data_IF_921291795270
#
_entry.id   IF_921291795270
#
_cell.length_a   1.000
_cell.length_b   1.000
_cell.length_c   1.000
_cell.angle_alpha   90.00
_cell.angle_beta   90.00
_cell.angle_gamma   90.00
#
_symmetry.space_group_name_H-M   'P 1'
#
loop_
_entity.id
_entity.type
_entity.pdbx_description
1 polymer ?
#
# COMPACT_ATOMS: atom_id res chain seq x y z
N UNK A 1 5.12 35.10 51.46
CA UNK A 1 6.57 34.30 52.13
C UNK A 1 5.42 33.80 52.94
N UNK A 2 5.93 32.39 52.84
CA UNK A 2 7.22 31.53 52.31
C UNK A 2 7.06 30.48 51.53
N UNK A 3 7.80 30.11 50.52
CA UNK A 3 7.82 28.29 50.15
C UNK A 3 8.49 27.36 51.34
N UNK A 4 7.55 26.54 51.61
CA UNK A 4 8.29 25.47 52.66
C UNK A 4 8.99 24.21 51.44
N UNK A 5 10.37 24.45 51.14
CA UNK A 5 11.59 23.84 51.26
C UNK A 5 12.13 22.66 51.92
N UNK A 6 11.86 21.69 51.80
CA UNK A 6 12.61 20.73 53.26
C UNK A 6 13.39 19.41 51.82
N UNK A 7 14.26 19.53 52.20
CA UNK A 7 15.53 18.65 51.19
C UNK A 7 15.56 17.41 52.30
N UNK A 8 16.46 16.61 51.46
CA UNK A 8 17.38 15.59 51.89
C UNK A 8 16.66 14.20 51.98
N UNK A 9 17.37 13.30 51.78
CA UNK A 9 18.10 12.84 51.23
C UNK A 9 18.21 11.04 51.51
N UNK A 10 19.06 10.36 50.56
CA UNK A 10 19.97 8.95 50.56
C UNK A 10 19.09 7.77 50.37
N UNK A 11 19.49 6.57 49.80
CA UNK A 11 20.47 6.08 49.01
C UNK A 11 20.11 4.97 48.42
N UNK A 12 20.59 4.92 47.13
CA UNK A 12 20.21 3.36 46.17
C UNK A 12 21.20 3.25 45.24
N UNK A 13 22.63 3.08 45.42
CA UNK A 13 23.14 3.23 44.10
C UNK A 13 23.36 1.68 43.02
N UNK A 14 23.09 1.68 42.09
CA UNK A 14 23.79 0.32 41.59
C UNK A 14 24.06 1.08 39.97
N UNK A 15 25.64 1.27 39.79
CA UNK A 15 26.36 0.89 38.84
C UNK A 15 25.72 0.61 37.18
N UNK A 16 26.22 1.57 36.52
CA UNK A 16 25.87 1.50 34.85
C UNK A 16 27.46 2.19 34.80
N UNK A 17 28.14 1.09 34.06
CA UNK A 17 29.53 1.31 32.85
C UNK A 17 28.75 1.64 31.68
N UNK A 18 29.82 2.23 31.11
CA UNK A 18 29.67 2.85 29.79
C UNK A 18 30.04 1.79 28.05
N UNK A 19 29.09 2.21 27.11
CA UNK A 19 29.70 1.54 25.56
C UNK A 19 29.45 3.04 24.96
N UNK A 20 30.23 3.29 24.27
CA UNK A 20 30.80 4.89 23.47
C UNK A 20 31.06 3.96 21.78
N UNK A 21 30.01 4.88 21.25
CA UNK A 21 30.62 4.88 19.86
C UNK A 21 29.33 4.81 19.00
N UNK A 22 29.30 5.34 18.05
CA UNK A 22 28.35 5.79 16.99
C UNK A 22 29.11 4.70 15.65
N UNK A 23 27.94 4.52 14.81
CA UNK A 23 28.19 4.24 13.60
C UNK A 23 27.18 4.50 12.40
N UNK A 24 27.62 5.76 11.79
CA UNK A 24 27.23 5.89 10.15
C UNK A 24 27.40 4.80 9.30
N UNK A 25 26.65 4.48 8.40
CA UNK A 25 26.85 4.14 7.00
C UNK A 25 28.09 3.71 6.75
N UNK A 26 28.49 2.40 5.89
CA UNK A 26 28.61 2.28 4.49
C UNK A 26 28.86 0.72 4.60
N UNK A 27 28.65 0.16 2.90
CA UNK A 27 28.48 -1.24 2.63
C UNK A 27 29.61 -0.82 2.06
N UNK A 28 30.46 -2.14 2.32
CA UNK A 28 31.63 -2.77 1.47
C UNK A 28 31.50 -3.76 0.75
N UNK A 29 32.39 -3.50 -0.56
CA UNK A 29 32.39 -4.61 -1.65
C UNK A 29 33.85 -5.73 -1.04
N UNK A 30 33.77 -6.41 -1.84
CA UNK A 30 35.24 -6.97 -2.41
C UNK A 30 35.60 -8.11 -1.49
N UNK A 31 35.43 -9.42 -2.20
CA UNK A 31 36.12 -10.47 -1.97
C UNK A 31 37.26 -10.41 -1.93
N UNK A 32 38.56 -11.01 -1.53
CA UNK A 32 39.56 -11.19 -1.36
C UNK A 32 40.43 -12.17 -0.69
N UNK A 33 40.53 -13.24 -1.63
CA UNK A 33 41.42 -14.62 -0.76
C UNK A 33 42.25 -14.84 -1.62
N UNK A 34 43.70 -14.66 -1.00
CA UNK A 34 44.67 -15.85 -0.92
C UNK A 34 45.20 -16.71 -2.10
N UNK A 35 46.46 -16.07 -2.63
CA UNK A 35 47.90 -17.14 -2.22
C UNK A 35 49.27 -16.06 -3.21
N UNK A 36 50.03 -16.00 -1.38
CA UNK A 36 51.53 -15.88 -1.69
C UNK A 36 52.24 -16.74 -2.23
N UNK A 37 53.15 -16.83 -2.62
CA UNK A 37 54.42 -17.59 -3.03
C UNK A 37 55.10 -17.35 -3.79
N UNK A 38 56.62 -17.27 -3.20
CA UNK A 38 57.74 -16.87 -3.23
C UNK A 38 58.21 -17.23 -5.31
N UNK A 39 59.25 -16.83 -6.03
CA UNK A 39 60.33 -16.62 -5.79
C UNK A 39 61.60 -15.66 -6.18
N UNK A 40 62.56 -15.04 -6.35
CA UNK A 40 63.08 -14.29 -7.12
C UNK A 40 64.19 -14.87 -7.93
N UNK A 41 64.70 -14.25 -9.20
CA UNK A 41 65.73 -14.38 -9.72
C UNK A 41 66.02 -13.60 -10.81
N UNK A 42 67.25 -13.27 -11.09
CA UNK A 42 67.70 -12.22 -12.19
C UNK A 42 67.80 -13.27 -13.60
N UNK A 43 67.46 -12.12 -14.49
CA UNK A 43 68.54 -12.13 -15.68
C UNK A 43 68.43 -10.98 -16.87
N UNK A 44 69.38 -10.65 -17.53
CA UNK A 44 69.66 -9.62 -18.78
C UNK A 44 69.28 -8.70 -19.01
N UNK A 45 70.22 -7.81 -19.28
CA UNK A 45 70.15 -6.79 -20.37
C UNK A 45 70.09 -7.40 -21.77
N UNK A 46 69.90 -6.13 -22.64
CA UNK A 46 69.82 -5.90 -24.19
C UNK A 46 69.00 -7.02 -24.89
N UNK A 47 68.61 -6.23 -26.47
CA UNK A 47 69.19 -5.14 -27.00
C UNK A 47 67.78 -4.40 -27.77
N UNK A 48 68.05 -3.13 -28.20
CA UNK A 48 67.37 -2.85 -29.57
C UNK A 48 65.69 -3.61 -30.05
N UNK A 49 64.94 -2.42 -30.49
CA UNK A 49 64.68 -2.10 -32.44
C UNK A 49 64.35 -0.81 -32.22
N UNK A 50 64.63 0.54 -32.73
CA UNK A 50 64.76 1.55 -33.23
C UNK A 50 62.53 1.85 -33.30
N UNK A 51 62.75 3.05 -33.27
CA UNK A 51 62.15 4.10 -34.40
C UNK A 51 60.56 3.60 -34.33
N UNK A 52 59.41 4.41 -33.82
CA UNK A 52 58.48 5.61 -34.64
C UNK A 52 57.64 6.22 -34.08
N UNK A 53 57.32 7.41 -33.42
CA UNK A 53 56.86 8.43 -33.22
C UNK A 53 55.94 8.27 -33.82
N UNK A 54 54.72 7.85 -33.48
CA UNK A 54 53.58 7.79 -33.68
C UNK A 54 52.43 9.10 -33.17
N UNK A 55 51.88 10.33 -33.59
CA UNK A 55 51.69 10.97 -32.96
C UNK A 55 49.89 11.16 -33.39
N UNK A 56 49.34 11.14 -32.19
CA UNK A 56 47.97 11.62 -32.46
C UNK A 56 47.37 11.97 -33.72
N UNK A 57 46.20 11.10 -34.21
CA UNK A 57 44.97 11.32 -35.28
C UNK A 57 43.89 11.28 -35.07
N UNK A 58 43.61 12.31 -34.96
CA UNK A 58 42.28 12.92 -34.21
C UNK A 58 41.52 12.17 -36.04
N UNK A 59 40.54 11.09 -36.48
CA UNK A 59 40.20 10.81 -37.22
C UNK A 59 38.97 11.72 -37.66
N UNK A 60 39.55 12.08 -38.67
CA UNK A 60 38.90 13.58 -39.72
C UNK A 60 37.82 13.33 -41.15
N UNK A 61 37.31 12.75 -40.83
CA UNK A 61 36.14 11.96 -41.94
C UNK A 61 35.08 11.19 -42.31
N UNK A 62 33.77 12.00 -41.89
CA UNK A 62 32.49 11.26 -42.27
C UNK A 62 31.29 12.38 -41.80
N UNK A 63 31.37 13.77 -41.24
CA UNK A 63 29.79 14.27 -41.38
C UNK A 63 29.09 15.11 -42.13
N UNK A 64 30.20 15.62 -43.45
CA UNK A 64 29.90 16.69 -44.28
C UNK A 64 29.10 16.23 -45.36
N UNK A 65 29.37 15.02 -45.77
CA UNK A 65 28.41 14.05 -47.02
C UNK A 65 27.62 13.86 -46.59
N UNK A 66 27.33 13.42 -45.26
CA UNK A 66 25.53 12.83 -44.81
C UNK A 66 24.84 14.06 -44.79
N UNK A 67 25.31 15.41 -43.80
CA UNK A 67 24.53 16.62 -44.02
C UNK A 67 24.38 17.09 -44.99
N UNK A 68 25.26 17.33 -46.34
CA UNK A 68 24.74 17.64 -47.32
C UNK A 68 23.64 16.73 -48.22
N UNK A 69 23.87 15.57 -47.84
CA UNK A 69 22.61 14.08 -48.47
C UNK A 69 21.34 14.92 -48.08
N UNK A 70 21.30 15.02 -46.52
CA UNK A 70 20.04 15.12 -46.02
C UNK A 70 19.48 16.29 -46.52
N UNK A 71 20.37 17.32 -46.39
CA UNK A 71 20.19 18.74 -46.55
C UNK A 71 19.19 19.06 -48.00
N UNK A 72 20.02 18.16 -49.59
CA UNK A 72 19.52 17.94 -50.42
C UNK A 72 18.38 17.45 -50.40
N UNK A 73 17.75 16.21 -49.77
CA UNK A 73 16.65 15.76 -49.69
C UNK A 73 15.12 16.40 -48.97
N UNK A 74 15.55 17.44 -48.00
CA UNK A 74 14.58 18.18 -46.63
C UNK A 74 14.07 19.19 -47.70
N UNK A 75 15.53 19.73 -48.66
CA UNK A 75 14.99 20.99 -49.62
C UNK A 75 14.45 20.63 -50.69
N UNK A 76 14.49 19.57 -51.34
CA UNK A 76 13.94 18.85 -52.88
C UNK A 76 12.86 18.74 -52.71
N UNK A 77 12.58 17.84 -51.50
CA UNK A 77 11.17 16.59 -51.37
C UNK A 77 10.37 17.40 -49.62
N UNK A 78 10.76 18.78 -49.51
CA UNK A 78 9.77 19.51 -48.22
C UNK A 78 8.53 19.30 -48.36
N UNK A 79 8.01 19.49 -49.82
CA UNK A 79 6.42 19.13 -49.46
C UNK A 79 5.84 18.20 -49.40
N UNK A 80 6.14 16.92 -49.84
CA UNK A 80 5.68 15.74 -49.98
C UNK A 80 6.62 14.72 -48.44
N UNK A 81 7.32 15.33 -47.75
CA UNK A 81 7.40 15.38 -46.24
C UNK A 81 6.52 15.91 -45.31
N UNK A 82 5.95 17.23 -46.03
CA UNK A 82 4.83 18.17 -45.28
C UNK A 82 3.59 17.39 -45.07
N UNK A 83 3.18 17.02 -46.10
CA UNK A 83 2.30 15.91 -46.69
C UNK A 83 2.26 14.75 -45.77
N UNK A 84 3.18 13.74 -45.70
CA UNK A 84 3.14 12.60 -45.09
C UNK A 84 3.09 13.00 -43.17
N UNK A 85 3.32 13.75 -42.51
CA UNK A 85 3.18 14.77 -41.39
C UNK A 85 2.06 15.04 -41.39
N UNK A 86 1.31 15.74 -42.32
CA UNK A 86 -0.19 16.00 -41.98
C UNK A 86 -1.28 14.76 -42.05
N UNK A 87 -0.36 13.65 -42.94
CA UNK A 87 -1.17 11.81 -43.42
C UNK A 87 -1.17 11.72 -41.78
N UNK A 88 0.30 11.60 -40.84
CA UNK A 88 0.29 11.05 -40.02
C UNK A 88 -0.69 11.99 -38.88
N UNK A 89 -0.77 13.28 -39.10
CA UNK A 89 -1.47 13.54 -38.09
C UNK A 89 -3.16 13.14 -38.28
N UNK A 90 -3.71 13.09 -39.31
CA UNK A 90 -5.23 12.59 -39.51
C UNK A 90 -5.27 11.75 -39.39
N UNK A 91 -4.13 10.15 -39.69
CA UNK A 91 -4.48 8.84 -38.68
C UNK A 91 -4.22 8.86 -37.20
N UNK A 92 -3.34 9.47 -36.46
CA UNK A 92 -3.03 9.36 -35.69
C UNK A 92 -4.57 10.11 -34.62
N UNK A 93 -5.00 11.04 -35.28
CA UNK A 93 -6.54 11.86 -34.44
C UNK A 93 -7.16 11.05 -34.82
N UNK A 94 -7.81 10.10 -35.79
CA UNK A 94 -8.95 9.17 -36.17
C UNK A 94 -8.44 8.02 -35.37
N UNK A 95 -7.66 7.43 -34.98
CA UNK A 95 -6.94 5.99 -33.76
C UNK A 95 -7.61 7.28 -32.23
N UNK A 96 -6.99 8.36 -31.87
CA UNK A 96 -7.70 8.46 -30.71
C UNK A 96 -9.20 9.17 -30.33
N UNK A 97 -9.87 9.45 -31.71
CA UNK A 97 -11.50 9.31 -32.02
C UNK A 97 -11.88 8.02 -31.92
N UNK A 98 -11.27 6.75 -32.36
CA UNK A 98 -11.50 5.43 -32.15
C UNK A 98 -11.88 5.10 -30.90
N UNK A 99 -11.25 5.46 -29.78
CA UNK A 99 -11.17 5.14 -28.44
C UNK A 99 -12.03 5.08 -28.07
N UNK A 100 -12.66 4.63 -27.07
CA UNK A 100 -13.68 4.45 -26.30
C UNK A 100 -13.16 5.20 -24.67
N UNK A 101 -14.61 6.41 -24.89
CA UNK A 101 -14.66 7.23 -23.65
C UNK A 101 -14.57 6.37 -21.97
N UNK A 102 -14.30 6.79 -21.45
CA UNK A 102 -13.93 6.01 -20.19
C UNK A 102 -14.31 7.17 -19.04
N UNK A 103 -14.89 6.49 -17.92
CA UNK A 103 -15.21 7.10 -16.86
C UNK A 103 -14.93 6.63 -15.52
N UNK A 104 -14.12 7.08 -14.95
CA UNK A 104 -12.74 6.79 -13.79
C UNK A 104 -13.96 7.55 -12.69
N UNK A 105 -14.54 6.41 -11.83
CA UNK A 105 -14.99 6.26 -10.52
C UNK A 105 -13.92 6.36 -9.23
N UNK A 106 -13.87 7.04 -8.37
CA UNK A 106 -12.76 6.93 -6.92
C UNK A 106 -14.00 6.96 -5.92
N UNK A 107 -13.47 5.83 -5.03
CA UNK A 107 -13.75 5.63 -3.68
C UNK A 107 -12.83 5.59 -2.77
N UNK A 108 -12.72 6.25 -1.34
CA UNK A 108 -12.39 6.41 -0.42
C UNK A 108 -12.87 5.71 0.91
N UNK A 109 -12.46 4.68 1.17
CA UNK A 109 -12.86 4.13 2.22
C UNK A 109 -11.57 4.05 3.32
N UNK A 110 -12.74 3.19 4.95
CA UNK A 110 -11.66 3.22 5.71
C UNK A 110 -12.23 1.26 6.41
N UNK A 111 -10.81 0.56 6.54
CA UNK A 111 -10.96 -0.60 6.70
C UNK A 111 -12.08 -0.63 8.04
N UNK A 112 -12.59 -1.36 8.44
CA UNK A 112 -13.46 -1.75 9.42
C UNK A 112 -12.20 -1.95 10.65
N UNK A 113 -12.70 -2.01 11.71
CA UNK A 113 -11.89 -1.89 13.68
C UNK A 113 -12.66 -2.50 14.09
N UNK A 114 -12.32 -3.33 15.24
CA UNK A 114 -12.69 -3.57 16.63
C UNK A 114 -11.71 -3.16 17.52
N UNK A 115 -12.90 -2.98 18.61
CA UNK A 115 -11.93 -2.36 20.19
C UNK A 115 -10.85 -1.12 19.86
N UNK A 116 -10.81 -0.41 18.79
CA UNK A 116 -9.76 0.42 18.43
C UNK A 116 -8.49 0.11 18.36
N UNK A 117 -8.28 -1.17 18.44
CA UNK A 117 -7.15 -2.11 18.71
C UNK A 117 -6.05 -2.18 17.43
N UNK A 118 -6.87 -1.51 16.20
CA UNK A 118 -6.53 -1.33 14.63
C UNK A 118 -7.75 -2.01 13.64
N UNK A 119 -7.22 -2.41 12.53
CA UNK A 119 -8.41 -2.75 11.41
C UNK A 119 -8.27 -4.00 11.77
N UNK A 120 -9.16 -4.56 11.23
CA UNK A 120 -9.86 -6.02 11.50
C UNK A 120 -9.19 -6.99 10.09
N UNK A 121 -8.55 -5.76 9.61
CA UNK A 121 -7.52 -6.87 8.39
C UNK A 121 -6.41 -6.21 8.31
N UNK A 122 -5.20 -6.35 7.84
CA UNK A 122 -4.00 -5.96 7.43
C UNK A 122 -4.99 -4.76 6.04
N UNK A 123 -4.36 -3.56 5.74
CA UNK A 123 -4.17 -2.76 4.79
C UNK A 123 -3.60 -3.43 3.41
N UNK A 124 -2.35 -4.33 3.76
CA UNK A 124 -1.56 -5.34 2.87
C UNK A 124 -2.66 -6.08 2.06
N UNK A 125 -3.30 -7.20 3.54
CA UNK A 125 -4.21 -8.07 2.82
C UNK A 125 -5.00 -7.43 2.34
N UNK A 126 -5.68 -6.38 2.67
CA UNK A 126 -7.00 -5.73 1.88
C UNK A 126 -6.01 -5.43 0.26
N UNK A 127 -4.76 -4.96 -0.27
CA UNK A 127 -4.65 -4.86 -1.26
C UNK A 127 -4.17 -5.79 -2.07
N UNK A 128 -3.99 -6.88 -1.50
CA UNK A 128 -3.04 -8.42 -1.82
C UNK A 128 -5.12 -8.71 -2.63
N UNK A 129 -5.99 -8.77 -1.71
CA UNK A 129 -7.05 -9.83 -1.73
C UNK A 129 -7.87 -8.87 -3.09
N UNK A 130 -7.91 -7.94 -3.06
CA UNK A 130 -8.39 -6.94 -4.39
C UNK A 130 -7.51 -7.10 -5.76
N UNK A 131 -6.18 -7.95 -5.88
CA UNK A 131 -5.22 -7.99 -6.85
C UNK A 131 -6.10 -9.44 -7.33
N UNK A 132 -6.79 -10.21 -6.89
CA UNK A 132 -6.82 -11.19 -6.78
C UNK A 132 -8.31 -11.08 -8.23
N UNK A 133 -7.75 -12.50 -9.45
CA UNK A 133 -8.73 -12.32 -10.01
C UNK A 133 -10.71 -12.99 -9.64
N UNK A 134 -10.51 -13.48 -8.36
CA UNK A 134 -11.83 -14.06 -8.07
C UNK A 134 -12.58 -13.08 -7.48
N UNK A 135 -12.04 -11.64 -6.99
CA UNK A 135 -12.66 -10.20 -6.36
C UNK A 135 -13.24 -9.56 -7.51
N UNK A 136 -12.47 -9.39 -8.57
CA UNK A 136 -13.27 -8.93 -9.63
C UNK A 136 -14.35 -9.61 -9.71
N UNK A 137 -14.14 -10.91 -10.24
CA UNK A 137 -15.60 -11.72 -10.16
C UNK A 137 -16.57 -11.37 -8.98
N UNK A 138 -16.70 -11.67 -8.04
CA UNK A 138 -17.11 -11.59 -6.73
C UNK A 138 -18.03 -9.48 -6.84
N UNK A 139 -16.97 -8.47 -7.53
CA UNK A 139 -17.31 -7.15 -7.48
C UNK A 139 -18.67 -7.10 -8.06
N UNK A 140 -17.99 -8.26 -9.56
CA UNK A 140 -19.18 -7.90 -11.04
C UNK A 140 -20.36 -8.43 -10.43
N UNK A 141 -20.24 -9.71 -9.57
CA UNK A 141 -21.55 -10.44 -8.86
C UNK A 141 -22.36 -9.84 -8.25
N UNK A 142 -21.70 -8.87 -7.21
CA UNK A 142 -22.59 -7.92 -6.46
C UNK A 142 -22.65 -6.41 -7.02
N UNK A 143 -22.31 -5.95 -8.25
CA UNK A 143 -23.18 -4.87 -9.12
C UNK A 143 -23.93 -5.33 -9.82
N UNK A 144 -24.67 -6.95 -10.12
CA UNK A 144 -24.93 -7.34 -11.15
C UNK A 144 -24.90 -7.29 -12.43
N UNK A 145 -23.55 -7.50 -12.27
CA UNK A 145 -22.66 -7.21 -13.90
C UNK A 145 -22.42 -8.65 -14.47
N UNK A 146 -22.39 -8.80 -15.82
CA UNK A 146 -21.73 -9.80 -16.47
C UNK A 146 -20.18 -10.00 -15.82
N UNK A 147 -19.85 -11.49 -15.60
CA UNK A 147 -19.09 -12.06 -14.82
C UNK A 147 -18.14 -12.43 -16.38
N UNK A 148 -18.73 -12.78 -16.83
CA UNK A 148 -17.86 -13.58 -18.24
C UNK A 148 -16.51 -12.42 -18.89
N UNK A 149 -15.74 -12.46 -18.15
CA UNK A 149 -14.53 -11.32 -18.68
C UNK A 149 -13.78 -11.51 -19.83
N UNK A 150 -14.37 -12.75 -20.61
CA UNK A 150 -13.72 -13.12 -21.81
C UNK A 150 -15.01 -12.85 -22.97
N UNK A 151 -16.35 -12.96 -22.52
CA UNK A 151 -17.66 -12.26 -23.33
C UNK A 151 -17.96 -11.13 -22.98
N UNK A 152 -17.73 -10.49 -22.26
CA UNK A 152 -18.10 -8.80 -21.98
C UNK A 152 -16.93 -7.69 -21.94
N UNK A 153 -16.84 -6.73 -22.52
CA UNK A 153 -15.81 -5.75 -22.74
C UNK A 153 -16.36 -4.78 -21.22
N UNK A 154 -17.43 -4.72 -20.58
CA UNK A 154 -17.31 -4.50 -18.91
C UNK A 154 -16.48 -4.90 -18.13
N UNK A 155 -16.86 -6.54 -18.14
CA UNK A 155 -16.07 -6.96 -17.24
C UNK A 155 -14.55 -7.23 -17.52
N UNK A 156 -13.89 -7.43 -18.81
CA UNK A 156 -13.16 -7.07 -19.42
C UNK A 156 -12.24 -5.87 -18.67
N UNK A 157 -12.58 -4.51 -19.01
CA UNK A 157 -12.29 -3.28 -18.46
C UNK A 157 -12.64 -3.49 -16.69
N UNK A 158 -13.60 -3.82 -16.13
CA UNK A 158 -12.85 -3.95 -14.56
C UNK A 158 -11.85 -4.79 -14.31
N UNK A 159 -11.51 -5.78 -14.87
CA UNK A 159 -10.35 -6.65 -14.82
C UNK A 159 -8.80 -5.81 -14.76
N UNK A 160 -9.10 -5.19 -15.96
CA UNK A 160 -8.17 -3.99 -16.41
C UNK A 160 -7.83 -2.93 -15.77
N UNK A 161 -8.56 -2.16 -14.65
CA UNK A 161 -9.06 -0.45 -14.62
C UNK A 161 -8.99 -1.13 -12.80
N UNK A 162 -9.88 -1.98 -12.46
CA UNK A 162 -9.82 -1.85 -10.94
C UNK A 162 -8.75 -2.29 -10.31
N UNK A 163 -8.37 -0.83 -9.54
CA UNK A 163 -7.01 -0.95 -9.03
C UNK A 163 -7.17 -0.25 -6.85
N UNK A 164 -6.57 -0.88 -6.54
CA UNK A 164 -7.06 -0.38 -4.53
C UNK A 164 -5.46 0.35 -4.22
N UNK A 165 -5.12 1.26 -3.90
CA UNK A 165 -4.04 1.99 -3.60
C UNK A 165 -4.26 2.27 -1.59
N UNK A 166 -3.40 1.61 -1.31
CA UNK A 166 -3.15 2.22 0.70
C UNK A 166 -2.64 3.64 0.27
N UNK A 167 -3.87 4.59 1.43
CA UNK A 167 -3.52 5.94 1.97
C UNK A 167 -2.76 6.12 2.53
N UNK A 168 -2.08 6.77 3.02
CA UNK A 168 -1.24 7.50 4.08
C UNK A 168 -2.31 8.05 5.13
N UNK A 169 -2.45 7.30 6.66
CA UNK A 169 -3.53 7.47 7.17
C UNK A 169 -3.84 6.09 8.23
N UNK A 170 -4.51 6.50 9.20
CA UNK A 170 -5.07 4.79 9.90
C UNK A 170 -6.30 4.22 8.64
N UNK A 171 -5.54 3.47 8.56
CA UNK A 171 -6.84 2.14 7.64
C UNK A 171 -7.39 2.64 6.87
N UNK A 172 -6.52 3.63 6.27
CA UNK A 172 -7.29 4.24 4.61
C UNK A 172 -6.99 3.41 3.29
N UNK A 173 -8.04 3.48 2.46
CA UNK A 173 -7.64 2.76 0.85
C UNK A 173 -8.93 3.44 0.01
N UNK A 174 -8.03 4.20 -0.96
CA UNK A 174 -8.52 3.97 -2.26
C UNK A 174 -8.97 2.65 -3.30
N UNK A 175 -10.38 3.05 -3.61
CA UNK A 175 -10.35 2.11 -4.84
C UNK A 175 -10.40 3.17 -5.95
N UNK A 176 -10.55 2.30 -7.25
CA UNK A 176 -10.83 3.35 -8.87
C UNK A 176 -10.91 2.25 -9.38
N UNK A 177 -11.80 2.56 -10.55
CA UNK A 177 -12.30 1.88 -11.84
C UNK A 177 -12.56 2.54 -13.05
N UNK A 178 -12.46 2.43 -13.88
CA UNK A 178 -12.91 2.83 -15.00
C UNK A 178 -14.02 2.09 -15.46
N UNK A 179 -15.16 2.93 -16.22
CA UNK A 179 -16.38 2.55 -16.70
C UNK A 179 -16.78 2.87 -18.06
N UNK A 180 -17.49 2.36 -19.02
CA UNK A 180 -17.94 3.00 -20.32
C UNK A 180 -19.35 3.92 -20.23
N UNK A 181 -19.95 4.27 -18.77
CA UNK A 181 -20.78 5.10 -18.27
C UNK A 181 -20.78 5.34 -16.97
N UNK A 182 -20.93 6.63 -16.83
CA UNK A 182 -20.95 7.01 -15.25
C UNK A 182 -21.22 6.02 -14.00
N UNK A 183 -22.65 5.85 -14.56
CA UNK A 183 -23.55 4.79 -13.78
C UNK A 183 -22.60 3.73 -13.31
N UNK A 184 -22.24 2.44 -14.91
CA UNK A 184 -21.12 1.51 -14.77
C UNK A 184 -20.43 1.51 -13.86
N UNK A 185 -18.94 2.79 -13.77
CA UNK A 185 -18.39 2.56 -13.06
C UNK A 185 -18.30 3.10 -11.68
N UNK A 186 -19.73 3.85 -11.18
CA UNK A 186 -19.98 3.91 -9.78
C UNK A 186 -20.86 2.23 -9.32
N UNK A 187 -21.47 1.88 -9.95
CA UNK A 187 -22.29 0.46 -9.28
C UNK A 187 -20.92 -0.67 -9.53
N UNK A 188 -20.21 -1.11 -10.74
CA UNK A 188 -19.03 -1.54 -9.99
C UNK A 188 -18.26 -1.39 -8.86
N UNK A 189 -18.07 -0.06 -8.68
CA UNK A 189 -16.96 0.17 -7.45
C UNK A 189 -17.88 0.30 -6.17
N UNK A 190 -19.04 0.43 -5.88
CA UNK A 190 -20.36 0.13 -5.16
C UNK A 190 -20.16 -1.87 -4.74
N UNK A 191 -20.31 -2.16 -5.79
CA UNK A 191 -20.11 -3.79 -6.19
C UNK A 191 -18.41 -4.42 -5.16
N UNK A 192 -17.80 -3.65 -5.33
CA UNK A 192 -16.55 -4.19 -4.73
C UNK A 192 -16.36 -3.62 -3.69
N UNK A 193 -16.80 -2.64 -3.08
CA UNK A 193 -16.72 -1.86 -1.44
C UNK A 193 -17.57 -2.96 -0.95
N UNK A 194 -18.98 -3.54 -1.24
CA UNK A 194 -20.09 -4.39 -0.76
C UNK A 194 -19.04 -5.25 -0.66
N UNK A 195 -18.15 -6.10 -1.68
CA UNK A 195 -17.83 -7.44 -1.68
C UNK A 195 -16.73 -7.14 -0.13
N UNK A 196 -15.71 -6.41 0.32
CA UNK A 196 -15.28 -5.89 1.10
C UNK A 196 -15.64 -6.06 2.52
N UNK A 197 -16.64 -5.41 2.65
CA UNK A 197 -17.79 -4.83 3.52
C UNK A 197 -18.51 -6.57 3.94
N UNK A 198 -18.68 -7.46 3.02
CA UNK A 198 -19.37 -8.26 3.54
C UNK A 198 -18.20 -9.30 4.02
N UNK A 199 -16.93 -9.19 3.59
CA UNK A 199 -16.26 -10.14 4.06
C UNK A 199 -15.32 -9.80 5.67
N UNK A 200 -14.87 -8.20 5.61
CA UNK A 200 -14.51 -7.44 6.70
C UNK A 200 -16.15 -7.79 8.19
N UNK A 201 -17.50 -7.41 7.64
CA UNK A 201 -18.62 -7.95 8.33
C UNK A 201 -18.48 -9.19 9.37
N UNK A 202 -18.05 -10.08 8.61
CA UNK A 202 -18.06 -11.99 8.45
C UNK A 202 -16.83 -12.14 9.90
N UNK A 203 -15.57 -11.47 9.64
CA UNK A 203 -14.54 -11.25 10.63
C UNK A 203 -15.01 -10.21 11.95
N UNK A 204 -15.57 -8.77 11.69
CA UNK A 204 -15.93 -8.23 12.99
C UNK A 204 -17.04 -9.15 13.62
N UNK A 205 -18.24 -9.63 12.83
CA UNK A 205 -19.12 -10.52 13.77
C UNK A 205 -18.14 -11.71 14.59
N UNK A 206 -17.20 -12.84 14.38
CA UNK A 206 -16.41 -13.89 15.21
C UNK A 206 -15.72 -12.58 16.69
N UNK A 207 -14.67 -11.79 15.89
CA UNK A 207 -14.25 -10.82 17.22
C UNK A 207 -15.37 -10.31 17.97
N UNK A 208 -16.66 -9.82 17.55
CA UNK A 208 -17.56 -9.03 18.35
C UNK A 208 -17.94 -10.01 19.28
N UNK A 209 -18.51 -11.28 18.80
CA UNK A 209 -19.22 -12.45 19.30
C UNK A 209 -18.33 -12.60 20.63
N UNK A 210 -16.65 -13.43 20.51
CA UNK A 210 -15.77 -13.40 21.31
C UNK A 210 -16.01 -12.85 22.53
N UNK A 211 -15.99 -10.93 22.60
CA UNK A 211 -16.10 -10.03 23.83
C UNK A 211 -17.48 -10.23 23.95
N UNK A 212 -18.32 -10.00 23.80
CA UNK A 212 -19.99 -10.61 24.33
C UNK A 212 -20.02 -11.44 25.42
N UNK A 213 -19.25 -12.99 24.44
CA UNK A 213 -19.03 -13.86 25.61
C UNK A 213 -18.22 -13.67 26.75
N UNK A 214 -16.86 -13.26 26.65
CA UNK A 214 -16.17 -12.52 27.46
C UNK A 214 -16.96 -12.01 28.64
N UNK A 215 -17.90 -10.92 28.13
CA UNK A 215 -18.59 -10.08 28.88
C UNK A 215 -19.43 -10.57 29.97
N UNK A 216 -20.28 -11.59 29.06
CA UNK A 216 -20.94 -12.54 30.05
C UNK A 216 -20.47 -13.35 31.18
N UNK A 217 -19.38 -13.77 30.43
CA UNK A 217 -18.99 -14.60 31.05
C UNK A 217 -18.13 -13.84 32.77
N UNK A 218 -17.69 -12.30 31.98
CA UNK A 218 -17.45 -11.60 33.43
C UNK A 218 -18.59 -10.86 34.41
N UNK A 219 -20.10 -10.79 33.66
CA UNK A 219 -21.32 -10.78 34.32
C UNK A 219 -21.24 -11.98 35.25
N UNK A 220 -21.30 -13.05 35.43
CA UNK A 220 -20.96 -14.12 35.64
C UNK A 220 -20.18 -14.29 36.76
N UNK A 221 -19.32 -13.69 37.01
CA UNK A 221 -18.19 -13.73 38.25
C UNK A 221 -18.23 -13.01 38.72
N UNK A 222 -18.45 -11.61 38.53
CA UNK A 222 -19.02 -10.55 39.13
C UNK A 222 -19.89 -11.04 39.74
N UNK A 223 -21.41 -11.36 39.72
CA UNK A 223 -22.08 -11.98 40.16
C UNK A 223 -22.05 -13.57 41.25
N UNK A 224 -21.21 -14.16 40.24
CA UNK A 224 -20.66 -15.37 41.87
C UNK A 224 -19.99 -14.64 42.98
N UNK A 225 -18.98 -13.83 42.78
CA UNK A 225 -17.41 -13.19 43.83
C UNK A 225 -19.05 -12.16 44.57
N UNK A 226 -19.99 -11.58 44.40
CA UNK A 226 -21.05 -10.98 44.76
C UNK A 226 -21.93 -11.92 45.85
N UNK A 227 -22.07 -12.95 45.69
CA UNK A 227 -22.98 -14.35 45.94
C UNK A 227 -21.71 -15.00 47.37
N UNK A 228 -20.56 -14.68 46.87
CA UNK A 228 -19.55 -15.55 48.12
C UNK A 228 -19.26 -14.36 48.94
N UNK A 229 -19.33 -13.34 49.14
CA UNK A 229 -19.47 -12.51 49.59
C UNK A 229 -20.23 -12.21 50.32
N UNK A 230 -21.91 -12.61 50.25
CA UNK A 230 -23.02 -12.73 50.79
C UNK A 230 -22.72 -13.78 52.08
N UNK A 231 -22.51 -14.67 51.24
CA UNK A 231 -22.30 -16.27 51.65
C UNK A 231 -21.04 -15.84 53.51
N UNK A 232 -19.49 -15.00 52.70
CA UNK A 232 -18.92 -14.64 53.94
C UNK A 232 -19.64 -14.02 54.97
N UNK A 233 -20.20 -13.14 54.72
CA UNK A 233 -20.75 -12.08 55.96
C UNK A 233 -22.14 -12.95 56.62
N UNK A 234 -23.27 -13.96 55.70
CA UNK A 234 -24.49 -14.19 56.65
C UNK A 234 -23.39 -15.72 57.35
N UNK A 235 -22.18 -16.19 57.27
CA UNK A 235 -21.63 -17.10 58.15
C UNK A 235 -21.02 -16.40 59.49
N UNK A 236 -20.81 -15.49 59.26
CA UNK A 236 -20.16 -14.14 60.34
C UNK A 236 -21.35 -14.02 60.99
N UNK A 237 -22.56 -13.97 60.76
CA UNK A 237 -23.40 -13.29 61.90
C UNK A 237 -23.95 -14.35 61.98
N UNK A 238 -24.20 -15.44 61.01
CA UNK A 238 -25.02 -17.15 61.83
C UNK A 238 -24.07 -18.03 63.54
N UNK A 239 -22.49 -17.67 63.11
CA UNK A 239 -22.02 -17.78 63.89
C UNK A 239 -21.74 -17.09 65.27
N UNK A 240 -21.59 -15.44 65.32
CA UNK A 240 -22.05 -14.72 66.11
C UNK A 240 -23.60 -15.13 67.26
N UNK A 241 -24.59 -15.19 66.39
CA UNK A 241 -25.52 -16.04 67.03
C UNK A 241 -26.30 -17.00 67.60
N UNK A 242 -25.16 -18.38 67.15
CA UNK A 242 -24.55 -19.65 68.25
C UNK A 242 -23.77 -19.30 69.25
N UNK A 243 -23.83 -18.88 70.13
CA UNK A 243 -23.62 -18.73 71.20
C UNK A 243 -22.27 -19.94 71.79
N UNK A 244 -20.97 -20.42 71.86
CA UNK A 244 -20.57 -21.26 72.55
C UNK A 244 -19.06 -21.67 71.55
N UNK A 245 -19.03 -21.35 69.78
CA UNK A 245 -18.50 -22.08 68.95
C UNK A 245 -17.29 -20.92 68.97
N UNK A 246 -16.07 -21.01 68.58
CA UNK A 246 -14.77 -20.46 68.06
C UNK A 246 -15.21 -19.58 67.45
N UNK A 247 -15.52 -18.16 67.07
CA UNK A 247 -15.35 -16.94 66.48
C UNK A 247 -14.50 -16.83 65.56
N UNK A 248 -15.11 -17.48 63.93
CA UNK A 248 -13.79 -16.86 62.82
C UNK A 248 -12.63 -15.67 63.47
N UNK A 249 -11.40 -16.43 62.72
CA UNK A 249 -10.17 -15.05 63.03
C UNK A 249 -10.94 -13.75 62.51
N UNK A 250 -10.72 -12.64 63.08
CA UNK A 250 -11.34 -11.38 62.14
C UNK A 250 -10.35 -10.88 61.08
N UNK A 251 -9.10 -11.17 61.53
CA UNK A 251 -7.94 -10.73 60.57
C UNK A 251 -8.40 -11.44 58.98
N UNK A 252 -8.61 -13.03 59.10
CA UNK A 252 -8.94 -13.98 58.11
C UNK A 252 -10.58 -12.82 57.41
N UNK A 253 -11.56 -13.06 58.27
CA UNK A 253 -11.98 -12.41 57.64
C UNK A 253 -12.13 -11.30 56.92
N UNK A 254 -11.35 -10.55 57.61
CA UNK A 254 -11.27 -8.78 56.94
C UNK A 254 -10.17 -8.72 55.88
N UNK A 255 -9.26 -9.97 55.68
CA UNK A 255 -8.68 -10.10 54.73
C UNK A 255 -8.85 -11.06 53.36
N UNK A 256 -10.24 -12.24 53.63
CA UNK A 256 -11.01 -12.31 52.50
C UNK A 256 -12.06 -11.56 52.19
N UNK A 257 -12.91 -10.68 52.35
CA UNK A 257 -13.57 -9.95 52.48
C UNK A 257 -12.70 -8.57 51.46
N UNK A 258 -11.50 -8.30 52.08
CA UNK A 258 -10.58 -7.22 51.02
C UNK A 258 -9.90 -8.20 49.82
N UNK A 259 -9.98 -9.33 49.90
CA UNK A 259 -9.52 -9.91 48.61
C UNK A 259 -10.86 -10.03 47.45
N UNK A 260 -11.54 -10.84 48.00
CA UNK A 260 -12.96 -10.61 47.35
C UNK A 260 -13.27 -8.98 46.34
N UNK A 261 -13.22 -7.95 47.13
CA UNK A 261 -13.05 -7.01 46.52
C UNK A 261 -12.84 -6.32 45.60
N UNK A 262 -11.02 -6.92 46.07
CA UNK A 262 -10.10 -6.06 44.92
C UNK A 262 -10.75 -7.34 43.44
N UNK A 263 -11.07 -8.39 43.46
CA UNK A 263 -11.05 -9.30 42.63
C UNK A 263 -12.48 -8.46 41.92
N UNK A 264 -13.63 -8.17 42.74
CA UNK A 264 -15.20 -7.32 42.38
C UNK A 264 -14.37 -6.27 41.61
N UNK A 265 -13.67 -5.22 41.92
CA UNK A 265 -13.14 -4.41 41.35
C UNK A 265 -12.51 -4.18 40.30
N UNK A 266 -11.22 -5.64 40.34
CA UNK A 266 -11.09 -6.23 38.98
C UNK A 266 -11.61 -6.55 37.97
N UNK A 267 -12.50 -7.08 38.29
CA UNK A 267 -13.93 -7.73 37.16
C UNK A 267 -15.07 -6.60 36.59
N UNK A 268 -14.93 -5.69 37.49
CA UNK A 268 -15.75 -4.31 36.77
C UNK A 268 -15.20 -3.48 36.11
N UNK A 269 -13.61 -3.61 36.10
CA UNK A 269 -13.02 -2.63 35.54
C UNK A 269 -12.78 -3.32 34.38
N UNK A 270 -12.56 -4.74 33.90
CA UNK A 270 -12.56 -5.34 32.65
C UNK A 270 -14.03 -4.86 32.06
N UNK A 271 -14.71 -5.38 32.48
CA UNK A 271 -16.22 -5.24 31.95
C UNK A 271 -16.36 -3.68 31.42
N UNK A 272 -16.02 -2.45 32.02
CA UNK A 272 -15.57 -1.20 31.21
C UNK A 272 -14.97 -1.12 30.35
N UNK A 273 -13.90 -1.70 30.15
CA UNK A 273 -12.86 -1.67 29.34
C UNK A 273 -13.47 -2.67 28.37
N UNK A 274 -14.39 -3.19 27.64
CA UNK A 274 -14.38 -4.46 27.25
C UNK A 274 -15.72 -3.81 26.74
N UNK A 275 -16.87 -3.23 27.18
CA UNK A 275 -18.03 -2.52 26.90
C UNK A 275 -17.48 -1.30 25.90
N UNK A 276 -16.43 -0.25 26.49
CA UNK A 276 -15.91 0.73 25.92
C UNK A 276 -15.36 0.08 24.52
N UNK A 277 -14.61 -1.23 24.42
CA UNK A 277 -14.45 -1.61 22.91
C UNK A 277 -15.47 -1.97 22.13
N UNK A 278 -16.60 -2.20 22.68
CA UNK A 278 -17.64 -2.38 21.79
C UNK A 278 -18.44 -1.51 21.21
N UNK A 279 -17.94 -0.42 21.56
CA UNK A 279 -19.07 0.99 21.40
C UNK A 279 -18.53 1.05 19.61
N UNK A 280 -19.66 1.19 19.44
CA UNK A 280 -19.68 1.46 17.54
C UNK A 280 -18.48 2.59 17.38
N UNK A 281 -18.45 3.43 17.99
CA UNK A 281 -17.09 4.41 17.62
C UNK A 281 -16.07 4.03 17.24
N UNK A 282 -15.51 2.81 18.36
CA UNK A 282 -14.35 2.11 18.08
C UNK A 282 -14.56 0.50 17.55
N UNK A 283 -15.92 0.21 17.16
CA UNK A 283 -16.05 -1.14 16.29
C UNK A 283 -17.07 -0.88 15.56
N UNK A 284 -16.42 -0.59 14.38
CA UNK A 284 -16.85 -0.70 12.75
C UNK A 284 -17.05 -1.56 12.08
N UNK A 285 -17.67 -1.86 10.76
CA UNK A 285 -17.68 -2.38 9.53
C UNK A 285 -16.86 -1.45 8.39
N UNK A 286 -15.86 -1.88 7.78
CA UNK A 286 -15.48 -0.89 6.22
C UNK A 286 -16.50 -0.15 5.87
N UNK A 287 -16.25 1.51 5.87
CA UNK A 287 -17.83 1.85 5.22
C UNK A 287 -16.54 3.05 4.61
N UNK A 288 -17.62 4.08 3.81
CA UNK A 288 -16.82 5.06 3.17
C UNK A 288 -16.67 6.38 3.73
N UNK A 289 -15.39 7.00 3.19
CA UNK A 289 -15.10 7.54 4.38
C UNK A 289 -15.85 9.52 3.31
N UNK A 290 -15.72 8.94 2.22
CA UNK A 290 -16.05 10.09 1.19
C UNK A 290 -17.62 9.28 0.09
N UNK A 291 -18.58 10.13 -0.30
CA UNK A 291 -19.19 9.13 -1.31
C UNK A 291 -18.17 9.39 -2.80
N UNK A 292 -19.00 8.35 -3.24
CA UNK A 292 -17.96 7.88 -4.32
C UNK A 292 -17.99 8.63 -5.72
N UNK A 293 -16.59 9.47 -6.03
CA UNK A 293 -16.71 10.38 -6.44
C UNK A 293 -16.66 10.00 -8.33
N UNK A 294 -17.92 10.18 -8.89
CA UNK A 294 -17.51 9.67 -10.63
C UNK A 294 -16.92 11.16 -11.60
N UNK A 295 -15.65 11.15 -12.06
CA UNK A 295 -15.24 12.35 -12.57
C UNK A 295 -16.50 12.73 -13.79
N UNK A 296 -16.71 14.30 -14.00
CA UNK A 296 -17.68 14.71 -14.35
C UNK A 296 -16.99 14.57 -16.14
N UNK A 297 -15.95 14.44 -16.50
CA UNK A 297 -15.03 14.29 -17.70
C UNK A 297 -14.38 13.20 -17.97
N UNK A 298 -14.82 12.39 -18.93
CA UNK A 298 -14.34 11.20 -19.58
C UNK A 298 -12.84 11.63 -19.75
N UNK A 299 -12.12 10.72 -19.21
CA UNK A 299 -10.47 10.16 -19.65
C UNK A 299 -10.53 9.63 -21.06
N UNK A 300 -9.98 10.70 -21.96
CA UNK A 300 -9.85 10.36 -23.24
C UNK A 300 -8.07 10.74 -23.73
N UNK A 301 -7.48 9.99 -24.42
CA UNK A 301 -6.52 10.59 -24.86
C UNK A 301 -6.09 11.86 -25.34
N UNK A 302 -5.11 12.69 -25.51
CA UNK A 302 -5.51 13.73 -25.79
C UNK A 302 -5.02 14.21 -27.34
N UNK A 303 -6.00 14.97 -27.86
CA UNK A 303 -5.95 14.42 -28.81
C UNK A 303 -5.15 15.56 -29.83
N UNK A 304 -4.10 16.04 -29.06
CA UNK A 304 -2.95 17.30 -29.66
C UNK A 304 -1.91 16.63 -29.02
N UNK A 305 -1.51 15.65 -28.13
CA UNK A 305 -0.68 14.76 -27.82
C UNK A 305 -0.38 13.59 -28.94
N UNK A 306 -2.02 13.34 -29.60
CA UNK A 306 -1.67 12.29 -30.50
C UNK A 306 -1.61 13.13 -31.92
N UNK A 307 -2.03 14.02 -32.22
CA UNK A 307 -1.57 15.06 -33.29
C UNK A 307 0.19 15.51 -33.24
N UNK A 308 0.11 15.58 -32.50
CA UNK A 308 2.17 15.59 -32.04
C UNK A 308 2.89 13.80 -32.53
N UNK A 309 2.14 13.62 -32.07
CA UNK A 309 2.87 12.02 -32.12
C UNK A 309 3.10 11.55 -33.63
N UNK A 310 1.69 11.28 -34.05
CA UNK A 310 1.17 11.50 -35.36
C UNK A 310 2.03 12.04 -36.64
N UNK A 311 2.23 13.41 -36.23
CA UNK A 311 3.07 14.32 -37.31
C UNK A 311 4.80 13.86 -37.19
N UNK A 312 5.22 13.21 -35.52
CA UNK A 312 6.86 13.01 -35.94
C UNK A 312 6.97 11.39 -36.71
N UNK A 313 5.93 10.76 -36.56
CA UNK A 313 5.93 9.66 -36.96
C UNK A 313 5.65 9.52 -38.51
N UNK A 314 4.62 10.47 -39.00
CA UNK A 314 4.40 11.04 -40.36
C UNK A 314 5.91 11.40 -40.88
N UNK A 315 6.56 12.48 -40.65
CA UNK A 315 7.55 12.84 -40.63
C UNK A 315 9.14 12.16 -41.12
N UNK A 316 8.86 11.25 -39.88
CA UNK A 316 9.85 10.45 -39.54
C UNK A 316 10.18 9.28 -41.03
N UNK A 317 8.82 8.34 -41.11
CA UNK A 317 8.50 7.45 -42.05
C UNK A 317 8.50 8.02 -43.47
N UNK A 318 8.26 9.62 -43.89
CA UNK A 318 8.50 10.03 -45.16
C UNK A 318 9.60 10.05 -45.53
N UNK A 319 10.90 10.67 -44.56
CA UNK A 319 11.71 11.04 -44.47
C UNK A 319 12.56 9.44 -44.91
N UNK A 320 12.49 8.56 -43.88
CA UNK A 320 12.95 7.13 -44.48
C UNK A 320 12.71 6.64 -45.76
N UNK A 321 11.70 6.99 -46.39
CA UNK A 321 10.92 6.40 -47.24
C UNK A 321 11.76 7.11 -48.85
N UNK A 322 11.51 8.80 -48.52
CA UNK A 322 12.82 9.11 -49.57
C UNK A 322 14.09 8.81 -49.26
N UNK A 323 14.73 8.41 -48.52
CA UNK A 323 15.99 8.42 -48.26
C UNK A 323 16.71 6.97 -48.65
N UNK A 324 15.11 6.04 -48.67
CA UNK A 324 15.61 4.43 -49.65
C UNK A 324 15.05 4.11 -50.61
N UNK A 325 14.25 5.37 -51.21
CA UNK A 325 14.23 5.63 -52.87
C UNK A 325 15.42 6.23 -53.24
N UNK A 326 16.10 7.26 -52.87
CA UNK A 326 17.45 7.28 -53.50
C UNK A 326 18.63 6.93 -53.54
N UNK A 327 18.52 6.10 -52.73
CA UNK A 327 19.34 4.50 -52.25
C UNK A 327 19.42 3.44 -53.47
N UNK A 328 17.72 3.52 -53.62
CA UNK A 328 17.64 2.65 -54.31
C UNK A 328 17.20 2.85 -56.34
N UNK A 329 18.18 4.16 -56.57
CA UNK A 329 18.02 4.78 -58.04
C UNK A 329 19.57 4.65 -58.15
N UNK A 330 20.17 3.64 -58.83
CA UNK A 330 21.45 4.30 -58.99
C UNK A 330 21.84 5.41 -59.82
N UNK A 331 22.41 6.49 -59.56
CA UNK A 331 22.79 6.76 -60.46
C UNK A 331 23.13 6.65 -62.27
N UNK A 332 22.65 6.59 -62.95
CA UNK A 332 22.94 6.50 -64.11
C UNK A 332 23.42 7.44 -64.79
N UNK A 333 25.09 7.30 -63.87
CA UNK A 333 25.82 7.91 -65.32
C UNK A 333 25.95 7.00 -66.74
#
# INVERSE_FOLDING_TARGET
MPKIRLLSSAAGKNQIHPAQGGQKSLIPSAYEELAGGDIAAHTRHATNIDTTKTIMSSSPYSDSENDRFLQKILISHWLPIIAGALVGVVIAVAIVMAQPKLWPAIALAKIGQVGGSGPVTDPAAVLARTQFPSFIQDALRAAEMPIDIYGDERAKLARKTLTTLIQRGPSLFQMQVDGYTKEDAQKLLMGALAVLQREHQALLNVAVEEKKERLASLANSIESNLKERQTILNSIESNAVKSGQSQPDPVMVSYLLRANEVEHARFVEQQTILKDQLQEAKTYNTRLEAPIYVTETPRSPSKIIAAFVGALLGFAFMVALFAFRAWLVPSRN
#
